data_IF_858522109357
#
_entry.id   IF_858522109357
#
_cell.length_a   1.000
_cell.length_b   1.000
_cell.length_c   1.000
_cell.angle_alpha   90.00
_cell.angle_beta   90.00
_cell.angle_gamma   90.00
#
_symmetry.space_group_name_H-M   'P 1'
#
loop_
_entity.id
_entity.type
_entity.pdbx_description
1 polymer ?
#
# COMPACT_ATOMS: atom_id res chain seq x y z
N UNK A 1 26.15 -3.06 9.48
CA UNK A 1 25.79 -4.34 8.88
C UNK A 1 27.17 -4.75 8.63
N UNK A 2 28.20 -3.76 8.06
CA UNK A 2 29.72 -4.42 6.99
C UNK A 2 30.59 -4.87 8.26
N UNK A 3 30.61 -3.90 9.46
CA UNK A 3 31.39 -4.95 10.36
C UNK A 3 30.87 -5.95 11.01
N UNK A 4 29.58 -6.47 11.05
CA UNK A 4 29.00 -7.62 11.08
C UNK A 4 29.44 -8.81 10.64
N UNK A 5 29.96 -8.62 8.92
CA UNK A 5 29.56 -9.70 8.15
C UNK A 5 31.07 -9.70 8.48
N UNK A 6 32.01 -8.87 8.35
CA UNK A 6 33.43 -9.11 8.59
C UNK A 6 33.57 -9.73 9.74
N UNK A 7 33.49 -9.16 10.83
CA UNK A 7 33.74 -9.74 12.08
C UNK A 7 33.50 -10.63 12.73
N UNK A 8 32.13 -11.28 12.33
CA UNK A 8 31.42 -12.83 12.57
C UNK A 8 31.23 -13.50 11.51
N UNK A 9 31.68 -13.35 10.81
CA UNK A 9 31.85 -14.57 9.63
C UNK A 9 31.05 -14.99 9.14
N UNK A 10 29.97 -13.77 8.96
CA UNK A 10 28.47 -14.22 8.25
C UNK A 10 27.70 -14.74 8.91
N UNK A 11 27.44 -15.04 10.59
CA UNK A 11 26.75 -15.70 10.89
C UNK A 11 25.60 -14.41 11.09
N UNK A 12 24.02 -15.01 11.75
CA UNK A 12 22.76 -15.07 11.17
C UNK A 12 22.78 -13.40 12.01
N UNK A 13 22.52 -12.35 11.82
CA UNK A 13 22.52 -11.50 12.53
C UNK A 13 20.82 -11.09 12.87
N UNK A 14 21.22 -10.74 14.60
CA UNK A 14 19.64 -10.57 15.27
C UNK A 14 19.84 -9.27 15.73
N UNK A 15 18.65 -8.02 15.09
CA UNK A 15 18.69 -6.93 16.13
C UNK A 15 17.46 -6.19 16.39
N UNK A 16 17.63 -5.43 17.29
CA UNK A 16 16.55 -4.58 18.36
C UNK A 16 16.14 -3.85 17.39
N UNK A 17 15.18 -3.62 16.39
CA UNK A 17 15.37 -2.33 15.37
C UNK A 17 16.11 -2.38 14.14
N UNK A 18 16.95 -1.44 14.45
CA UNK A 18 17.35 0.10 15.18
C UNK A 18 16.49 1.20 14.93
N UNK A 19 15.94 1.63 16.18
CA UNK A 19 15.49 2.58 16.41
C UNK A 19 16.14 4.14 15.87
N UNK A 20 15.42 4.96 14.61
CA UNK A 20 16.49 5.01 13.75
C UNK A 20 16.34 7.01 14.08
N UNK A 21 15.51 7.37 15.63
CA UNK A 21 15.46 8.76 16.47
C UNK A 21 14.61 8.26 17.91
N UNK A 22 14.84 9.04 18.39
CA UNK A 22 14.49 8.94 20.09
C UNK A 22 13.57 9.59 20.69
N UNK A 23 13.18 10.78 19.57
CA UNK A 23 12.42 12.03 19.72
C UNK A 23 10.62 11.64 19.67
N UNK A 24 10.43 10.47 19.40
CA UNK A 24 9.20 9.97 19.67
C UNK A 24 8.44 8.43 20.25
N UNK A 25 8.70 8.63 21.75
CA UNK A 25 8.20 7.88 22.45
C UNK A 25 6.45 7.69 22.49
N UNK A 26 6.26 6.65 22.41
CA UNK A 26 4.67 6.36 21.82
C UNK A 26 4.56 5.86 20.44
N UNK A 27 5.87 5.92 19.55
CA UNK A 27 5.91 5.53 18.26
C UNK A 27 6.82 4.67 17.94
N UNK A 28 7.66 4.27 18.72
CA UNK A 28 8.82 3.72 18.83
C UNK A 28 8.66 2.08 17.75
N UNK A 29 7.70 1.31 17.49
CA UNK A 29 7.55 0.87 16.59
C UNK A 29 7.71 0.62 15.14
N UNK A 30 7.21 2.04 14.87
CA UNK A 30 7.75 3.16 13.49
C UNK A 30 9.17 3.56 13.57
N UNK A 31 9.47 4.39 14.64
CA UNK A 31 10.81 4.39 14.14
C UNK A 31 12.30 3.61 14.29
N UNK A 32 11.49 2.16 15.28
CA UNK A 32 12.58 1.42 14.98
C UNK A 32 12.29 0.14 13.26
N UNK A 33 10.78 0.39 13.10
CA UNK A 33 10.47 -0.50 11.75
C UNK A 33 11.31 -0.04 10.76
N UNK A 34 11.75 1.40 10.57
CA UNK A 34 12.25 2.55 9.25
C UNK A 34 13.75 1.50 9.54
N UNK A 35 14.32 1.89 10.47
CA UNK A 35 15.78 0.90 10.52
C UNK A 35 15.86 -0.86 10.64
N UNK A 36 15.04 -1.00 10.87
CA UNK A 36 14.68 -2.60 11.04
C UNK A 36 14.47 -3.11 9.31
N UNK A 37 13.87 -2.08 8.59
CA UNK A 37 13.36 -2.62 7.17
C UNK A 37 14.69 -2.18 6.21
N UNK A 38 15.36 -1.32 6.85
CA UNK A 38 16.82 -0.56 6.45
C UNK A 38 17.95 -2.08 6.31
N UNK A 39 18.55 -2.32 7.69
CA UNK A 39 19.17 -3.49 8.33
C UNK A 39 18.69 -4.77 7.70
N UNK A 40 17.58 -5.23 7.87
CA UNK A 40 17.15 -6.12 6.76
C UNK A 40 17.36 -6.35 5.38
N UNK A 41 17.46 -5.43 5.06
CA UNK A 41 17.59 -4.94 3.72
C UNK A 41 19.09 -5.65 3.61
N UNK A 42 20.20 -5.04 4.11
CA UNK A 42 20.87 -4.87 4.41
C UNK A 42 21.79 -6.56 4.59
N UNK A 43 20.95 -7.18 4.81
CA UNK A 43 21.64 -8.57 5.39
C UNK A 43 21.11 -9.24 6.68
N UNK A 44 20.30 -8.57 7.58
CA UNK A 44 20.43 -8.71 8.61
C UNK A 44 19.09 -10.03 8.69
N UNK A 45 19.34 -11.59 9.46
CA UNK A 45 18.56 -12.41 9.33
C UNK A 45 17.55 -12.56 10.54
N UNK A 46 17.10 -11.70 11.24
CA UNK A 46 16.27 -11.59 12.36
C UNK A 46 15.81 -10.56 13.12
N UNK A 47 14.91 -9.88 13.30
CA UNK A 47 14.02 -8.42 13.23
C UNK A 47 13.52 -8.65 14.54
N UNK A 48 13.71 -8.49 16.08
CA UNK A 48 13.41 -8.48 17.52
C UNK A 48 12.48 -7.15 17.20
N UNK A 49 11.08 -7.76 17.35
CA UNK A 49 10.12 -6.16 17.22
C UNK A 49 10.25 -5.16 18.13
N UNK A 50 9.30 -4.21 17.93
CA UNK A 50 9.85 -3.09 19.19
C UNK A 50 8.14 -2.62 19.40
N UNK A 51 7.88 -2.36 20.11
CA UNK A 51 6.01 -1.97 20.85
C UNK A 51 6.00 -0.42 20.66
N UNK A 52 4.63 -0.10 20.70
CA UNK A 52 4.56 1.22 20.46
C UNK A 52 4.58 1.78 21.68
N UNK A 53 4.29 0.55 22.63
CA UNK A 53 5.23 1.38 24.32
C UNK A 53 6.54 1.09 24.75
N UNK A 54 7.14 0.91 24.17
CA UNK A 54 8.67 0.99 24.15
C UNK A 54 9.00 1.81 25.05
N UNK A 55 10.21 1.90 25.63
CA UNK A 55 10.21 3.10 26.56
C UNK A 55 9.10 3.95 27.97
N UNK A 56 8.22 3.57 27.75
CA UNK A 56 7.20 3.88 28.35
C UNK A 56 5.97 3.10 29.20
N UNK A 57 6.21 1.76 29.07
CA UNK A 57 5.53 0.54 29.91
C UNK A 57 5.45 -0.56 29.09
N UNK A 58 4.61 -1.80 29.86
CA UNK A 58 4.40 -2.97 29.38
C UNK A 58 3.25 -2.86 27.89
N UNK A 59 4.04 -3.09 27.32
CA UNK A 59 2.81 -3.60 26.08
C UNK A 59 1.10 -4.65 26.13
N UNK A 60 0.21 -4.16 26.01
CA UNK A 60 -0.84 -4.61 26.34
C UNK A 60 -0.97 -5.49 24.99
N UNK A 61 -2.78 -6.26 24.42
CA UNK A 61 -2.61 -7.25 23.64
C UNK A 61 -2.59 -6.51 22.20
N UNK A 62 -3.09 -5.13 22.14
CA UNK A 62 -3.01 -4.24 21.10
C UNK A 62 -1.79 -3.58 20.34
N UNK A 63 -0.70 -3.66 21.51
CA UNK A 63 0.28 -3.14 21.03
C UNK A 63 1.54 -3.92 20.69
N UNK A 64 1.00 -5.26 20.92
CA UNK A 64 1.53 -6.74 20.79
C UNK A 64 1.38 -6.94 19.29
N UNK A 65 0.59 -7.12 18.64
CA UNK A 65 -0.46 -6.90 17.32
C UNK A 65 0.29 -5.90 16.35
N UNK A 66 0.61 -4.80 16.91
CA UNK A 66 1.17 -3.46 16.60
C UNK A 66 2.53 -3.98 15.86
N UNK A 67 3.03 -4.16 16.94
CA UNK A 67 4.49 -4.26 16.66
C UNK A 67 4.79 -5.41 15.68
N UNK A 68 4.19 -6.63 16.25
CA UNK A 68 4.18 -7.65 15.20
C UNK A 68 3.75 -7.66 13.73
N UNK A 69 2.52 -6.64 13.57
CA UNK A 69 2.60 -5.87 11.91
C UNK A 69 3.50 -5.35 11.77
N UNK A 70 3.83 -4.53 12.29
CA UNK A 70 5.03 -3.27 11.55
C UNK A 70 6.08 -3.98 11.35
N UNK A 71 7.11 -5.00 12.15
CA UNK A 71 7.83 -5.97 11.48
C UNK A 71 7.24 -7.29 10.46
N UNK A 72 6.68 -7.35 10.55
CA UNK A 72 6.45 -8.39 9.73
C UNK A 72 6.32 -7.67 8.03
N UNK A 73 5.52 -5.87 7.91
CA UNK A 73 6.05 -4.76 7.24
C UNK A 73 7.24 -4.76 6.49
N UNK A 74 8.39 -4.38 7.83
CA UNK A 74 9.59 -4.47 7.67
C UNK A 74 10.64 -5.56 7.05
N UNK A 75 9.85 -6.16 7.48
CA UNK A 75 10.86 -7.87 7.41
C UNK A 75 10.06 -7.59 5.34
N UNK A 76 9.48 -8.02 5.29
CA UNK A 76 8.17 -8.37 3.64
C UNK A 76 9.17 -7.01 3.12
N UNK A 77 9.27 -5.77 3.36
CA UNK A 77 10.20 -4.68 2.57
C UNK A 77 11.54 -5.00 2.46
N UNK A 78 12.41 -5.84 3.51
CA UNK A 78 13.67 -5.88 2.96
C UNK A 78 13.63 -7.22 2.13
N UNK A 79 12.87 -7.92 2.39
CA UNK A 79 12.52 -8.84 1.37
C UNK A 79 12.31 -8.52 -0.14
N UNK A 80 11.77 -8.00 -0.17
CA UNK A 80 11.39 -7.09 -1.70
C UNK A 80 12.34 -6.47 -2.36
N UNK A 81 12.85 -5.63 -1.09
CA UNK A 81 14.38 -4.43 -1.22
C UNK A 81 15.77 -5.37 -1.98
N UNK A 82 15.75 -7.46 -1.52
CA UNK A 82 16.82 -8.29 -1.49
C UNK A 82 16.24 -8.77 -2.94
N UNK A 83 15.25 -8.26 -3.51
CA UNK A 83 15.01 -9.08 -4.53
C UNK A 83 14.57 -10.57 -4.27
N UNK A 84 13.96 -11.30 -2.85
CA UNK A 84 13.54 -12.61 -2.38
C UNK A 84 12.67 -13.09 -3.80
N UNK A 85 12.99 -14.68 -3.67
CA UNK A 85 11.91 -15.04 -4.48
C UNK A 85 10.47 -14.95 -4.24
N UNK A 86 9.38 -14.79 -4.51
CA UNK A 86 8.01 -14.51 -4.14
C UNK A 86 8.07 -13.84 -3.20
N UNK A 87 8.59 -12.98 -3.13
CA UNK A 87 8.31 -11.63 -2.22
C UNK A 87 7.05 -10.99 -2.88
N UNK A 88 7.59 -10.67 -4.16
CA UNK A 88 6.64 -9.24 -5.23
C UNK A 88 5.58 -10.16 -5.62
N UNK A 89 5.51 -11.59 -5.45
CA UNK A 89 4.18 -12.13 -5.96
C UNK A 89 2.74 -11.84 -4.63
N UNK A 90 3.07 -11.53 -3.73
CA UNK A 90 1.81 -10.88 -3.05
C UNK A 90 1.29 -9.67 -3.16
N UNK A 91 2.98 -8.60 -3.02
CA UNK A 91 2.41 -7.54 -3.67
C UNK A 91 1.61 -7.17 -4.88
N UNK A 92 1.86 -8.56 -6.32
CA UNK A 92 1.39 -7.75 -7.19
C UNK A 92 -0.08 -8.62 -7.08
N UNK A 93 -0.53 -9.80 -6.44
CA UNK A 93 -1.65 -10.26 -6.33
C UNK A 93 -2.67 -9.00 -5.15
N UNK A 94 -1.81 -8.69 -4.67
CA UNK A 94 -3.10 -7.67 -3.76
C UNK A 94 -2.92 -6.36 -4.54
N UNK A 95 -1.95 -5.58 -5.26
CA UNK A 95 -2.31 -4.77 -6.15
C UNK A 95 -3.06 -4.87 -7.60
N UNK A 96 -3.30 -6.36 -7.92
CA UNK A 96 -4.47 -6.86 -9.05
C UNK A 96 -5.58 -6.61 -8.32
N UNK A 97 -5.68 -7.34 -7.09
CA UNK A 97 -7.17 -7.28 -6.50
C UNK A 97 -7.50 -5.50 -6.44
N UNK A 98 -7.07 -4.92 -5.59
CA UNK A 98 -6.87 -3.50 -5.86
C UNK A 98 -7.77 -2.97 -7.05
N UNK A 99 -6.83 -3.17 -8.14
CA UNK A 99 -6.95 -2.58 -9.21
C UNK A 99 -8.45 -3.09 -9.91
N UNK A 100 -8.28 -4.26 -9.90
CA UNK A 100 -9.41 -5.36 -10.24
C UNK A 100 -11.19 -5.07 -9.34
N UNK A 101 -11.15 -4.17 -7.87
CA UNK A 101 -11.74 -3.81 -7.10
C UNK A 101 -12.57 -4.85 -6.64
N UNK A 102 -11.46 -6.24 -6.62
CA UNK A 102 -12.25 -7.34 -5.54
C UNK A 102 -11.74 -7.06 -4.39
N UNK A 103 -12.49 -5.86 -3.53
CA UNK A 103 -12.17 -5.84 -2.34
C UNK A 103 -12.15 -6.98 -1.35
N UNK A 104 -12.59 -8.37 -1.17
CA UNK A 104 -12.53 -9.03 -0.55
C UNK A 104 -11.35 -9.81 -0.46
N UNK A 105 -10.77 -9.86 -1.92
CA UNK A 105 -9.27 -11.06 -2.27
C UNK A 105 -8.68 -9.47 -1.51
N UNK A 106 -8.50 -8.38 -2.05
CA UNK A 106 -7.69 -7.00 -1.61
C UNK A 106 -7.61 -7.61 0.30
N UNK A 107 -8.77 -7.30 1.01
CA UNK A 107 -8.45 -7.50 2.41
C UNK A 107 -7.45 -8.93 2.76
N UNK A 108 -7.94 -10.10 1.99
CA UNK A 108 -7.56 -11.40 2.44
C UNK A 108 -6.14 -11.52 2.42
N UNK A 109 -5.73 -10.50 1.34
CA UNK A 109 -3.92 -10.51 1.10
C UNK A 109 -3.40 -9.86 1.72
N UNK A 110 -4.03 -8.99 2.91
CA UNK A 110 -3.32 -8.26 3.67
C UNK A 110 -3.05 -8.69 4.61
N UNK A 111 -1.86 -7.66 5.43
CA UNK A 111 -0.82 -8.59 6.82
C UNK A 111 -2.29 -8.36 7.75
N UNK A 112 -2.49 -7.71 8.39
CA UNK A 112 -3.99 -7.64 8.86
C UNK A 112 -5.87 -7.08 8.39
N UNK A 113 -5.67 -8.51 7.35
CA UNK A 113 -7.23 -8.29 7.13
C UNK A 113 -8.50 -8.29 7.84
N UNK A 114 -8.25 -8.45 9.20
CA UNK A 114 -9.93 -7.56 10.21
C UNK A 114 -9.42 -6.08 10.04
N UNK A 115 -8.41 -5.41 10.19
CA UNK A 115 -8.18 -3.94 10.30
C UNK A 115 -8.39 -3.63 8.35
N UNK A 116 -7.81 -4.59 7.59
CA UNK A 116 -8.20 -3.67 6.08
C UNK A 116 -9.54 -3.65 5.97
N UNK A 117 -10.86 -5.08 6.56
CA UNK A 117 -11.93 -4.54 6.14
C UNK A 117 -12.70 -3.83 7.22
N UNK A 118 -12.49 -3.03 8.66
CA UNK A 118 -12.84 -2.63 9.34
C UNK A 118 -12.73 -1.06 8.94
N UNK A 119 -11.47 -0.27 8.13
CA UNK A 119 -11.51 0.66 7.86
C UNK A 119 -12.00 1.11 6.89
N UNK A 120 -12.49 0.20 5.44
CA UNK A 120 -13.49 -0.10 4.59
C UNK A 120 -14.69 0.49 4.46
N UNK A 121 -15.13 0.02 6.09
CA UNK A 121 -16.37 -0.51 6.56
C UNK A 121 -17.15 0.02 7.24
N UNK A 122 -15.88 1.29 8.40
CA UNK A 122 -16.40 2.41 8.89
C UNK A 122 -17.17 3.58 7.62
N UNK A 123 -16.57 3.55 6.50
CA UNK A 123 -17.88 4.28 5.46
C UNK A 123 -18.43 3.87 4.42
N UNK A 124 -17.88 2.78 4.24
CA UNK A 124 -18.77 1.78 3.43
C UNK A 124 -19.31 0.48 3.65
N UNK A 125 -20.08 0.57 4.86
CA UNK A 125 -20.61 -0.91 5.26
C UNK A 125 -21.35 -1.87 5.09
N UNK A 126 -22.07 -1.13 4.02
CA UNK A 126 -23.10 -1.84 2.90
C UNK A 126 -22.27 -3.18 1.48
N UNK A 127 -22.64 -4.57 2.22
CA UNK A 127 -21.76 -5.72 1.14
C UNK A 127 -21.97 -5.18 0.18
N UNK A 128 -22.65 -4.55 -0.91
CA UNK A 128 -22.98 -4.35 -2.27
C UNK A 128 -21.50 -3.19 -2.50
N UNK A 129 -21.23 -2.44 -1.41
CA UNK A 129 -19.57 -1.78 -1.84
C UNK A 129 -18.57 -2.43 -1.67
N UNK A 130 -18.21 -3.77 -1.31
CA UNK A 130 -17.52 -4.86 -1.74
C UNK A 130 -17.23 -5.55 -3.11
N UNK A 131 -18.18 -5.07 -4.21
CA UNK A 131 -18.33 -4.58 -5.67
C UNK A 131 -18.05 -3.50 -5.98
N UNK A 132 -18.28 -2.33 -5.48
CA UNK A 132 -17.81 -0.87 -6.16
C UNK A 132 -17.09 -0.96 -6.79
N UNK A 133 -16.65 -0.15 -7.71
CA UNK A 133 -15.71 0.45 -8.50
C UNK A 133 -14.67 1.38 -7.98
N UNK A 134 -15.10 1.83 -6.40
CA UNK A 134 -14.60 3.16 -5.77
C UNK A 134 -14.70 2.92 -4.32
N UNK A 135 -13.80 4.14 -3.35
CA UNK A 135 -14.00 3.54 -2.42
C UNK A 135 -14.46 5.28 -2.21
N UNK A 136 -14.82 5.34 -0.45
CA UNK A 136 -15.26 6.85 0.39
C UNK A 136 -13.75 7.62 0.01
N UNK A 137 -12.55 7.52 -0.50
CA UNK A 137 -11.74 8.42 -1.12
C UNK A 137 -12.03 9.24 -1.63
N UNK A 138 -12.52 8.95 -2.70
CA UNK A 138 -12.36 9.88 -4.40
C UNK A 138 -14.29 9.37 -5.14
N UNK A 139 -15.01 8.72 -4.31
CA UNK A 139 -16.35 8.14 -4.78
C UNK A 139 -16.33 7.52 -6.08
N UNK A 140 -17.95 7.50 -6.94
CA UNK A 140 -17.73 6.67 -8.33
C UNK A 140 -17.42 7.38 -9.31
N UNK A 141 -16.82 9.01 -9.35
CA UNK A 141 -16.95 9.94 -10.41
C UNK A 141 -15.57 10.07 -10.56
N UNK A 142 -14.71 9.74 -9.22
CA UNK A 142 -12.91 10.43 -9.26
C UNK A 142 -12.48 9.18 -9.42
N UNK A 143 -12.53 8.11 -8.55
CA UNK A 143 -11.68 7.12 -8.77
C UNK A 143 -11.19 7.42 -10.05
N UNK A 144 -9.05 6.84 -9.91
CA UNK A 144 -8.49 6.88 -10.89
C UNK A 144 -8.46 5.66 -11.34
N UNK A 145 -8.54 4.62 -10.43
CA UNK A 145 -8.25 2.81 -10.91
C UNK A 145 -9.88 2.66 -12.26
N UNK A 146 -10.75 3.00 -11.77
CA UNK A 146 -12.31 3.01 -12.66
C UNK A 146 -12.07 3.93 -14.02
N UNK A 147 -11.56 5.02 -13.83
CA UNK A 147 -11.56 6.20 -14.83
C UNK A 147 -10.23 5.46 -15.96
N UNK A 148 -9.69 4.60 -15.20
CA UNK A 148 -8.02 3.76 -15.81
C UNK A 148 -8.95 2.68 -17.18
N UNK A 149 -9.66 2.15 -15.91
CA UNK A 149 -10.64 0.76 -16.66
C UNK A 149 -11.51 1.54 -18.12
N UNK A 150 -12.23 2.23 -17.59
CA UNK A 150 -13.46 2.79 -18.85
C UNK A 150 -12.30 3.64 -19.60
N UNK A 151 -11.07 4.13 -20.02
CA UNK A 151 -10.10 4.12 -20.83
C UNK A 151 -9.86 3.19 -21.60
N UNK A 152 -9.37 2.17 -20.98
CA UNK A 152 -8.75 1.13 -21.75
C UNK A 152 -9.60 0.56 -22.69
N UNK A 153 -11.24 0.28 -21.58
CA UNK A 153 -12.26 -0.07 -22.48
C UNK A 153 -12.51 0.70 -23.79
N UNK A 154 -12.43 1.96 -24.01
CA UNK A 154 -12.82 2.94 -25.03
C UNK A 154 -12.03 2.17 -25.91
N UNK A 155 -10.69 1.85 -25.81
CA UNK A 155 -9.53 2.15 -26.62
C UNK A 155 -9.83 0.66 -27.60
N UNK A 156 -10.02 -0.68 -26.61
CA UNK A 156 -10.56 -1.74 -26.97
C UNK A 156 -11.44 -1.66 -28.06
N UNK A 157 -12.37 -1.11 -27.67
CA UNK A 157 -13.64 -1.08 -28.30
C UNK A 157 -13.46 -0.66 -29.58
N UNK A 158 -12.64 0.51 -29.71
CA UNK A 158 -12.23 1.54 -30.90
C UNK A 158 -11.25 0.68 -31.93
N UNK A 159 -10.28 0.04 -30.96
CA UNK A 159 -9.13 -1.04 -31.90
C UNK A 159 -8.42 -0.10 -31.83
N UNK A 160 -8.10 1.17 -30.41
CA UNK A 160 -7.10 1.62 -30.18
C UNK A 160 -5.81 1.69 -29.48
N UNK A 161 -4.82 1.85 -29.64
CA UNK A 161 -3.77 1.89 -28.88
C UNK A 161 -4.25 2.62 -27.60
N UNK A 162 -3.56 2.35 -26.44
CA UNK A 162 -3.35 3.50 -24.75
C UNK A 162 -3.33 4.86 -25.26
N UNK A 163 -2.63 5.33 -25.95
CA UNK A 163 -2.07 6.46 -26.33
C UNK A 163 -2.60 6.88 -27.43
N UNK A 164 -3.48 6.16 -28.74
CA UNK A 164 -4.34 6.64 -29.36
C UNK A 164 -5.69 6.73 -28.83
N UNK A 165 -6.32 6.51 -27.97
CA UNK A 165 -7.42 6.40 -26.75
C UNK A 165 -7.40 8.02 -26.46
N UNK A 166 -6.08 8.00 -25.35
CA UNK A 166 -5.45 9.19 -25.13
C UNK A 166 -6.21 10.48 -25.79
N UNK A 167 -5.50 10.46 -26.78
CA UNK A 167 -5.50 11.57 -27.79
C UNK A 167 -6.86 11.75 -28.78
N UNK A 168 -7.65 10.82 -28.61
CA UNK A 168 -8.88 11.12 -29.06
C UNK A 168 -10.25 11.15 -28.10
N UNK A 169 -9.96 10.89 -26.80
CA UNK A 169 -10.98 11.02 -25.93
C UNK A 169 -10.59 12.68 -25.57
N UNK A 170 -9.23 12.74 -25.51
CA UNK A 170 -9.12 14.45 -24.88
C UNK A 170 -9.89 15.06 -26.37
N UNK A 171 -9.77 15.20 -27.44
CA UNK A 171 -10.18 16.04 -28.59
C UNK A 171 -11.57 15.61 -28.37
N UNK A 172 -12.68 14.55 -28.12
CA UNK A 172 -13.80 14.69 -27.95
C UNK A 172 -14.50 15.10 -26.97
N UNK A 173 -13.60 15.47 -25.30
CA UNK A 173 -13.62 16.08 -24.77
C UNK A 173 -13.33 18.04 -24.45
N UNK A 174 -12.30 17.91 -25.33
CA UNK A 174 -12.39 19.76 -26.33
C UNK A 174 -13.53 20.07 -26.84
N UNK A 175 -13.78 18.93 -27.85
CA UNK A 175 -15.38 19.64 -28.31
C UNK A 175 -16.04 19.72 -27.55
N UNK A 176 -16.78 18.84 -27.03
CA UNK A 176 -17.81 18.64 -25.70
C UNK A 176 -17.48 20.37 -25.02
N UNK A 177 -16.39 20.62 -24.24
CA UNK A 177 -16.03 21.96 -23.51
C UNK A 177 -16.52 23.06 -24.69
N UNK A 178 -15.76 23.15 -25.39
CA UNK A 178 -16.40 24.02 -26.64
C UNK A 178 -17.71 24.37 -26.83
N UNK A 179 -18.19 23.03 -27.40
CA UNK A 179 -19.89 22.91 -27.44
C UNK A 179 -20.50 23.43 -25.87
N UNK A 180 -20.63 23.11 -25.02
CA UNK A 180 -20.99 23.46 -23.79
C UNK A 180 -20.67 24.78 -23.51
N UNK A 181 -19.84 26.01 -23.96
CA UNK A 181 -19.74 27.35 -24.07
C UNK A 181 -18.13 27.89 -23.79
N UNK A 182 -17.19 26.68 -23.53
CA UNK A 182 -16.10 26.95 -22.96
C UNK A 182 -16.00 27.61 -21.55
N UNK A 183 -16.63 27.33 -20.51
CA UNK A 183 -17.42 27.52 -19.12
C UNK A 183 -16.25 26.84 -18.74
N UNK A 184 -15.58 27.08 -17.66
CA UNK A 184 -14.76 25.97 -16.81
C UNK A 184 -16.09 25.38 -15.57
N UNK A 185 -17.45 26.65 -15.21
CA UNK A 185 -17.77 26.40 -14.57
C UNK A 185 -19.56 26.92 -15.00
N UNK A 186 -20.18 25.96 -15.61
CA UNK A 186 -21.14 26.25 -16.37
C UNK A 186 -22.34 26.72 -15.26
N UNK A 187 -23.24 27.47 -15.73
CA UNK A 187 -23.74 28.36 -14.83
C UNK A 187 -25.58 27.23 -14.69
N UNK A 188 -25.44 27.19 -13.23
CA UNK A 188 -26.57 25.64 -12.77
C UNK A 188 -27.87 25.95 -13.16
#
# INVERSE_FOLDING_TARGET
MTKQLEWCDEAPFYTLGPLTTDIAPGYDHITSGIGAAMIGWYGCAMLCYVTPKEHLGLPNKQDVKEGVITYKIAAHAADLAKGHPGAQYRDNALSKARFEFRWEDQFNLGLDPERSREFHDETLPADGAKTAHFCSMCGPNFCSMKITEDVRKYAAEKGYTEDEALQEGMREKSAEFTNQGAEVYPKA
#
